data_IF_348404482415
#
_entry.id   IF_348404482415
#
_cell.length_a   1.000
_cell.length_b   1.000
_cell.length_c   1.000
_cell.angle_alpha   90.00
_cell.angle_beta   90.00
_cell.angle_gamma   90.00
#
_symmetry.space_group_name_H-M   'P 1'
#
loop_
_entity.id
_entity.type
_entity.pdbx_description
1 polymer ?
#
# COMPACT_ATOMS: atom_id res chain seq x y z
N UNK A 1 16.14 -12.19 23.84
CA UNK A 1 15.92 -11.51 24.67
C UNK A 1 16.15 -9.96 23.42
N UNK A 2 14.67 -9.42 22.86
CA UNK A 2 14.83 -8.88 21.76
C UNK A 2 15.46 -6.69 22.76
N UNK A 3 16.36 -6.51 21.94
CA UNK A 3 16.98 -5.10 22.19
C UNK A 3 16.02 -4.11 21.41
N UNK A 4 15.26 -3.89 22.13
CA UNK A 4 14.78 -2.45 21.64
C UNK A 4 15.48 -1.14 21.06
N UNK A 5 15.02 -1.15 19.71
CA UNK A 5 15.36 0.38 18.83
C UNK A 5 16.74 1.20 19.94
N UNK A 6 17.77 1.40 19.55
CA UNK A 6 18.68 2.77 19.64
C UNK A 6 18.44 3.77 19.32
N UNK A 7 18.87 4.99 20.00
CA UNK A 7 18.34 6.43 20.01
C UNK A 7 18.20 6.94 18.54
N UNK A 8 18.70 6.97 17.33
CA UNK A 8 19.40 7.74 16.46
C UNK A 8 17.62 8.25 15.33
N UNK A 9 16.49 7.83 16.01
CA UNK A 9 15.17 8.02 15.18
C UNK A 9 14.72 8.70 15.99
N UNK A 10 14.79 9.36 17.44
CA UNK A 10 13.86 10.09 18.26
C UNK A 10 13.76 11.39 17.76
N UNK A 11 14.26 11.98 16.43
CA UNK A 11 14.29 13.41 16.23
C UNK A 11 13.37 13.59 14.57
N UNK A 12 12.42 13.87 14.71
CA UNK A 12 12.02 13.98 13.17
C UNK A 12 12.66 14.94 12.59
N UNK A 13 12.66 13.80 11.23
CA UNK A 13 13.77 14.57 10.15
C UNK A 13 12.85 14.93 8.88
N UNK A 14 11.86 14.85 8.82
CA UNK A 14 10.56 15.96 7.91
C UNK A 14 10.36 16.77 8.66
N UNK A 15 10.20 18.24 7.74
CA UNK A 15 9.44 18.92 8.03
C UNK A 15 7.88 19.31 8.67
N UNK A 16 7.41 19.69 9.58
CA UNK A 16 6.70 20.35 10.32
C UNK A 16 5.91 20.03 9.03
N UNK A 17 5.72 20.90 8.07
CA UNK A 17 5.01 21.36 6.94
C UNK A 17 4.95 20.19 6.26
N UNK A 18 6.17 19.07 5.53
CA UNK A 18 6.08 17.91 5.25
C UNK A 18 5.19 17.31 5.47
N UNK A 19 5.11 16.93 6.61
CA UNK A 19 4.46 15.76 7.40
C UNK A 19 2.70 16.04 7.40
N UNK A 20 2.29 17.52 7.87
CA UNK A 20 1.06 17.72 7.91
C UNK A 20 0.68 18.00 6.34
N UNK A 21 1.21 18.55 5.56
CA UNK A 21 0.76 18.44 4.19
C UNK A 21 0.57 16.90 3.47
N UNK A 22 0.95 15.60 3.61
CA UNK A 22 1.62 14.45 3.48
C UNK A 22 0.28 14.35 4.51
N UNK A 23 -0.07 14.28 5.43
CA UNK A 23 -1.27 13.72 6.17
C UNK A 23 -2.63 14.14 5.43
N UNK A 24 -2.53 15.50 4.99
CA UNK A 24 -3.91 15.84 4.58
C UNK A 24 -4.04 15.63 3.17
N UNK A 25 -2.75 15.27 2.42
CA UNK A 25 -3.11 14.87 1.27
C UNK A 25 -3.67 13.46 1.17
N UNK A 26 -3.07 12.63 1.93
CA UNK A 26 -3.78 11.09 2.75
C UNK A 26 -5.38 11.00 2.50
N UNK A 27 -5.58 12.06 3.44
CA UNK A 27 -7.07 12.13 3.78
C UNK A 27 -7.79 12.63 3.05
N UNK A 28 -7.84 13.86 2.15
CA UNK A 28 -8.22 14.07 1.57
C UNK A 28 -8.39 13.25 -0.12
N UNK A 29 -7.27 12.50 -0.60
CA UNK A 29 -7.20 11.74 -1.63
C UNK A 29 -8.53 10.64 -1.29
N UNK A 30 -8.05 9.59 -0.25
CA UNK A 30 -9.19 9.19 0.40
C UNK A 30 -10.67 9.84 0.46
N UNK A 31 -10.73 10.58 0.77
CA UNK A 31 -12.34 11.27 0.82
C UNK A 31 -12.69 11.61 -0.86
N UNK A 32 -11.75 12.06 -1.55
CA UNK A 32 -12.23 12.27 -3.06
C UNK A 32 -12.57 10.79 -3.90
N UNK A 33 -12.04 9.76 -3.38
CA UNK A 33 -11.97 8.71 -4.02
C UNK A 33 -13.40 8.18 -3.53
N UNK A 34 -13.55 7.90 -1.96
CA UNK A 34 -14.55 7.85 -1.38
C UNK A 34 -16.33 8.73 -2.42
N UNK A 35 -16.16 9.60 -2.59
CA UNK A 35 -16.98 11.08 -2.97
C UNK A 35 -17.41 10.50 -4.55
N UNK A 36 -15.71 10.07 -5.31
CA UNK A 36 -16.02 9.58 -6.56
C UNK A 36 -17.08 8.48 -7.04
N UNK A 37 -16.63 7.12 -5.54
CA UNK A 37 -17.28 5.71 -5.42
C UNK A 37 -19.22 6.52 -5.19
N UNK A 38 -19.07 7.35 -4.44
CA UNK A 38 -20.41 7.61 -4.13
C UNK A 38 -21.08 8.44 -5.09
N UNK A 39 -20.68 9.10 -5.79
CA UNK A 39 -21.03 9.90 -7.03
C UNK A 39 -21.34 9.62 -8.30
N UNK A 40 -20.43 8.73 -9.31
CA UNK A 40 -19.64 8.32 -10.65
C UNK A 40 -19.88 6.95 -10.40
N UNK A 41 -20.05 6.17 -9.33
CA UNK A 41 -20.07 4.62 -9.34
C UNK A 41 -21.15 4.28 -8.40
N UNK A 42 -21.81 4.66 -8.12
CA UNK A 42 -22.97 4.95 -6.73
C UNK A 42 -23.38 3.06 -7.04
N UNK A 43 -23.18 2.50 -8.01
CA UNK A 43 -24.15 1.09 -8.46
C UNK A 43 -22.93 0.12 -7.91
N UNK A 44 -21.41 0.69 -7.92
CA UNK A 44 -20.22 -0.37 -8.00
C UNK A 44 -20.09 -0.65 -6.07
N UNK A 45 -21.03 -1.28 -5.53
CA UNK A 45 -20.70 -1.51 -4.07
C UNK A 45 -19.09 -1.94 -3.95
N UNK A 46 -18.46 -2.41 -5.00
CA UNK A 46 -17.58 -3.24 -4.64
C UNK A 46 -16.07 -2.55 -3.99
N UNK A 47 -16.57 -1.28 -5.05
CA UNK A 47 -15.31 -0.42 -4.99
C UNK A 47 -15.58 0.38 -3.16
N UNK A 48 -16.11 0.35 -2.98
CA UNK A 48 -16.31 0.60 -1.43
C UNK A 48 -15.98 -0.49 -0.66
N UNK A 49 -15.82 -2.30 -1.37
CA UNK A 49 -15.52 -2.86 -0.39
C UNK A 49 -13.81 -3.00 -0.54
N UNK A 50 -13.56 -2.71 -1.67
CA UNK A 50 -11.74 -2.39 -1.83
C UNK A 50 -11.43 -1.25 -1.36
N UNK A 51 -12.08 0.03 -1.01
CA UNK A 51 -11.11 1.29 -0.38
C UNK A 51 -11.90 0.99 1.13
N UNK A 52 -12.75 0.62 1.92
CA UNK A 52 -12.38 0.31 3.27
C UNK A 52 -11.68 -1.14 3.61
N UNK A 53 -11.91 -2.37 3.06
CA UNK A 53 -11.31 -3.43 2.90
C UNK A 53 -9.34 -2.97 3.15
N UNK A 54 -9.24 -1.57 2.34
CA UNK A 54 -7.49 -1.61 2.37
C UNK A 54 -7.49 -0.42 3.24
N UNK A 55 -8.67 0.21 3.43
CA UNK A 55 -8.20 1.51 5.17
C UNK A 55 -8.41 0.02 6.30
N UNK A 56 -8.88 -0.83 6.55
CA UNK A 56 -8.71 -1.67 7.43
C UNK A 56 -7.57 -2.73 7.67
N UNK A 57 -6.91 -2.60 6.59
CA UNK A 57 -5.75 -3.63 6.16
C UNK A 57 -4.45 -2.74 6.89
N UNK A 58 -4.44 -1.82 7.61
CA UNK A 58 -3.26 -0.52 7.92
C UNK A 58 -2.73 -1.59 8.94
N UNK A 59 -3.12 -2.02 10.09
CA UNK A 59 -2.36 -2.58 10.95
C UNK A 59 -1.67 -3.77 10.69
N UNK A 60 -1.93 -4.56 10.15
CA UNK A 60 -1.30 -5.39 9.13
C UNK A 60 -0.19 -5.29 8.47
N UNK A 61 -0.59 -3.68 7.54
CA UNK A 61 0.97 -3.15 6.79
C UNK A 61 1.66 -2.32 7.63
N UNK A 62 1.31 -2.08 8.78
CA UNK A 62 2.29 -1.60 9.55
C UNK A 62 3.36 -2.30 9.72
N UNK A 63 2.77 -3.47 11.03
CA UNK A 63 3.73 -4.61 11.31
C UNK A 63 4.24 -5.01 9.84
N UNK A 64 3.90 -5.26 8.30
CA UNK A 64 4.74 -5.71 7.51
C UNK A 64 5.73 -4.81 7.14
N UNK A 65 5.31 -3.59 7.17
CA UNK A 65 6.57 -2.33 7.22
C UNK A 65 7.56 -2.09 7.68
N UNK A 66 7.45 -2.80 8.66
CA UNK A 66 8.51 -2.61 10.31
C UNK A 66 9.45 -3.72 10.13
N UNK A 67 8.62 -5.49 10.22
CA UNK A 67 9.22 -6.73 10.08
C UNK A 67 9.94 -7.25 8.41
N UNK A 68 8.91 -7.22 7.81
CA UNK A 68 9.04 -7.43 6.24
C UNK A 68 9.77 -6.50 5.82
N UNK A 69 9.49 -4.96 5.77
CA UNK A 69 10.02 -4.15 4.64
C UNK A 69 11.50 -3.16 5.41
N UNK A 70 11.33 -3.51 6.53
CA UNK A 70 12.24 -2.90 7.64
C UNK A 70 12.30 -1.14 7.16
N UNK A 71 11.17 -0.75 6.71
CA UNK A 71 11.09 1.08 6.66
C UNK A 71 10.24 1.04 8.35
N UNK A 72 10.65 2.40 7.97
CA UNK A 72 10.61 3.20 9.46
C UNK A 72 9.60 4.65 9.19
N UNK A 73 8.84 4.85 9.38
CA UNK A 73 8.05 6.08 9.52
C UNK A 73 8.72 7.09 10.08
N UNK A 74 8.56 8.61 9.55
CA UNK A 74 9.38 9.68 10.42
C UNK A 74 8.63 10.04 12.03
N UNK A 75 9.00 9.87 12.73
CA UNK A 75 8.52 9.85 14.64
C UNK A 75 7.63 11.42 14.51
N UNK A 76 7.65 12.00 13.66
CA UNK A 76 6.75 13.69 13.62
C UNK A 76 5.55 13.57 13.19
N UNK A 77 5.04 12.17 12.86
CA UNK A 77 3.71 12.09 12.33
C UNK A 77 3.10 11.73 13.74
N UNK A 78 1.93 12.27 13.47
CA UNK A 78 0.57 11.67 14.72
C UNK A 78 0.41 10.66 14.53
N UNK A 79 0.63 9.56 15.75
CA UNK A 79 0.29 8.38 15.14
C UNK A 79 -0.77 7.81 16.21
N UNK A 80 -1.37 6.62 15.67
CA UNK A 80 -2.83 6.02 16.28
C UNK A 80 -2.55 5.35 17.54
N UNK A 81 -1.77 4.08 17.01
CA UNK A 81 -1.52 2.81 18.29
C UNK A 81 0.25 2.60 17.59
N UNK A 82 1.35 1.94 18.38
CA UNK A 82 2.16 1.35 18.23
C UNK A 82 3.29 2.11 16.70
N UNK A 83 3.23 3.40 16.84
CA UNK A 83 3.90 4.07 16.10
C UNK A 83 3.86 4.00 14.72
N UNK A 84 2.27 3.62 14.28
CA UNK A 84 1.89 3.75 12.87
C UNK A 84 0.85 4.83 12.48
N UNK A 85 1.37 5.52 12.09
CA UNK A 85 0.78 7.54 12.06
C UNK A 85 -0.41 6.87 11.18
N UNK A 86 -1.44 8.11 12.01
CA UNK A 86 -2.70 8.34 11.44
C UNK A 86 -3.47 8.76 10.21
N UNK A 87 -2.34 8.91 9.03
CA UNK A 87 -2.42 8.59 7.92
C UNK A 87 -2.34 7.33 6.92
N UNK A 88 -1.47 6.33 7.65
CA UNK A 88 -1.47 5.08 7.11
C UNK A 88 -2.83 4.26 6.57
N UNK A 89 -4.45 4.87 7.70
CA UNK A 89 -5.23 3.81 7.05
C UNK A 89 -5.67 4.37 5.74
N UNK A 90 -5.36 6.20 6.11
CA UNK A 90 -6.05 6.88 4.49
C UNK A 90 -5.69 6.51 3.06
N UNK A 91 -4.36 6.67 3.67
CA UNK A 91 -3.13 6.17 2.34
C UNK A 91 -3.28 4.84 2.13
N UNK A 92 -3.32 3.63 2.46
CA UNK A 92 -3.52 2.44 1.94
C UNK A 92 -5.33 2.29 1.59
N UNK A 93 -5.44 3.06 2.30
CA UNK A 93 -7.30 3.15 1.20
C UNK A 93 -7.17 3.55 -0.65
N UNK A 94 -6.48 4.97 -0.25
CA UNK A 94 -6.46 5.60 -1.22
C UNK A 94 -5.76 4.69 -2.75
N UNK A 95 -4.09 5.04 -1.83
CA UNK A 95 -3.64 4.46 -2.89
C UNK A 95 -3.55 3.36 -3.40
N UNK A 96 -4.58 2.44 -3.12
CA UNK A 96 -5.02 0.44 -3.67
C UNK A 96 -6.03 0.90 -4.63
N UNK A 97 -6.94 1.74 -3.71
CA UNK A 97 -8.48 2.04 -4.93
C UNK A 97 -8.29 2.80 -5.81
N UNK A 98 -8.15 4.17 -5.91
CA UNK A 98 -7.94 5.46 -6.37
C UNK A 98 -7.60 4.61 -7.95
N UNK A 99 -5.85 4.32 -7.85
CA UNK A 99 -6.00 3.90 -9.58
C UNK A 99 -6.66 3.13 -10.11
N UNK A 100 -6.86 1.74 -9.13
CA UNK A 100 -7.67 0.71 -9.86
C UNK A 100 -9.20 0.97 -10.55
N UNK A 101 -9.75 2.01 -9.44
CA UNK A 101 -11.25 2.93 -10.30
C UNK A 101 -10.74 3.72 -11.57
N UNK A 102 -10.21 3.80 -11.09
CA UNK A 102 -9.84 5.26 -12.34
C UNK A 102 -9.28 3.95 -14.00
N UNK A 103 -8.55 2.83 -13.74
CA UNK A 103 -8.30 1.75 -14.61
C UNK A 103 -9.50 1.39 -15.16
N UNK A 104 -10.12 0.82 -14.54
CA UNK A 104 -11.48 0.81 -14.88
C UNK A 104 -12.77 1.40 -15.65
N UNK A 105 -12.47 2.76 -15.16
CA UNK A 105 -13.41 3.35 -15.73
C UNK A 105 -13.07 3.89 -16.91
N UNK A 106 -12.16 3.35 -17.33
CA UNK A 106 -11.10 3.96 -18.82
C UNK A 106 -12.00 3.21 -19.84
N UNK A 107 -12.51 2.10 -19.40
CA UNK A 107 -12.60 0.57 -20.48
C UNK A 107 -11.77 0.81 -21.14
N UNK A 108 -10.46 1.59 -21.90
CA UNK A 108 -9.46 0.96 -22.60
C UNK A 108 -8.71 -0.10 -22.34
N UNK A 109 -8.10 -0.42 -21.28
CA UNK A 109 -7.62 -1.46 -21.00
C UNK A 109 -8.72 -3.08 -21.54
N UNK A 110 -10.01 -3.18 -21.51
CA UNK A 110 -10.20 -4.06 -21.85
C UNK A 110 -10.18 -4.23 -23.42
N UNK A 111 -10.01 -3.55 -24.41
CA UNK A 111 -9.32 -3.55 -25.43
C UNK A 111 -8.18 -4.58 -25.85
N UNK A 112 -7.56 -4.70 -24.85
CA UNK A 112 -6.54 -5.57 -24.88
C UNK A 112 -6.38 -6.70 -24.62
N UNK A 113 -5.35 -7.92 -25.02
CA UNK A 113 -5.40 -9.07 -25.06
C UNK A 113 -5.50 -9.17 -22.96
N UNK A 114 -5.66 -10.20 -22.32
CA UNK A 114 -5.51 -10.34 -20.68
C UNK A 114 -4.21 -10.36 -20.15
N UNK A 115 -2.87 -11.09 -21.14
CA UNK A 115 -1.77 -10.79 -20.69
C UNK A 115 -0.75 -9.27 -21.06
N UNK A 116 -1.64 -8.52 -22.16
CA UNK A 116 -0.95 -7.25 -22.20
C UNK A 116 -2.07 -6.04 -20.97
N UNK A 117 -3.30 -6.78 -21.04
CA UNK A 117 -3.64 -5.85 -19.36
C UNK A 117 -2.75 -6.14 -18.36
N UNK A 118 -2.50 -7.23 -18.20
CA UNK A 118 -1.89 -7.39 -16.73
C UNK A 118 -0.42 -6.13 -16.90
N UNK A 119 0.47 -6.46 -18.25
CA UNK A 119 1.38 -5.83 -18.33
C UNK A 119 1.32 -4.44 -18.26
N UNK A 120 0.41 -3.98 -18.76
CA UNK A 120 -0.13 -2.43 -18.61
C UNK A 120 0.16 -1.95 -17.75
N UNK A 121 -1.00 -2.69 -16.84
CA UNK A 121 -1.09 -2.21 -15.26
C UNK A 121 0.25 -2.73 -14.47
N UNK A 122 0.65 -3.28 -14.62
CA UNK A 122 2.05 -3.64 -13.65
C UNK A 122 2.87 -2.77 -13.82
N UNK A 123 3.08 -1.87 -15.02
CA UNK A 123 4.43 -1.01 -15.32
C UNK A 123 4.17 0.45 -15.14
N UNK A 124 2.21 0.62 -15.30
CA UNK A 124 2.00 2.15 -14.64
C UNK A 124 1.75 2.40 -13.42
N UNK A 125 1.98 0.65 -12.63
CA UNK A 125 1.73 0.70 -11.28
C UNK A 125 3.29 0.71 -10.87
N UNK A 126 4.17 0.05 -11.57
CA UNK A 126 5.39 0.19 -10.92
C UNK A 126 5.85 1.71 -11.16
N UNK A 127 5.88 2.58 -11.98
CA UNK A 127 6.06 4.10 -12.35
C UNK A 127 5.24 4.65 -11.36
N UNK A 128 4.15 4.63 -11.19
CA UNK A 128 3.11 4.74 -9.66
C UNK A 128 3.96 4.71 -8.34
N UNK A 129 4.59 3.20 -7.83
CA UNK A 129 5.17 2.88 -6.67
C UNK A 129 6.71 3.61 -6.63
N UNK A 130 7.10 3.80 -7.86
CA UNK A 130 8.59 4.54 -7.57
C UNK A 130 8.64 6.26 -7.43
N UNK A 131 7.40 6.59 -8.03
CA UNK A 131 6.89 8.23 -7.67
C UNK A 131 6.67 8.20 -6.40
N UNK A 132 5.83 7.40 -5.58
CA UNK A 132 5.96 7.89 -4.36
C UNK A 132 6.54 7.40 -3.30
N UNK A 133 7.15 6.08 -3.76
CA UNK A 133 8.32 5.49 -2.64
C UNK A 133 9.53 6.75 -2.94
N UNK A 134 9.88 7.83 -4.40
CA UNK A 134 11.22 8.19 -4.07
C UNK A 134 10.71 9.67 -3.64
N UNK A 135 9.27 10.32 -3.68
CA UNK A 135 8.93 11.29 -3.31
C UNK A 135 8.90 11.01 -1.56
N UNK A 136 8.47 10.00 -0.63
CA UNK A 136 8.45 9.74 0.53
C UNK A 136 9.38 9.96 1.15
N UNK A 137 10.76 9.16 0.60
CA UNK A 137 12.01 9.30 0.78
C UNK A 137 12.79 10.01 0.72
N UNK A 138 12.28 11.16 -0.51
CA UNK A 138 13.15 12.33 -0.41
C UNK A 138 12.76 13.38 0.54
N UNK A 139 11.55 13.12 0.89
CA UNK A 139 10.72 14.32 1.99
C UNK A 139 11.00 13.77 3.52
N UNK A 140 12.12 12.89 3.70
CA UNK A 140 12.23 11.94 4.92
C UNK A 140 11.01 11.55 5.67
N UNK A 141 9.79 11.37 4.69
CA UNK A 141 8.37 10.72 5.19
C UNK A 141 8.94 9.73 6.23
N UNK A 142 9.44 8.43 5.47
CA UNK A 142 9.83 7.36 5.40
C UNK A 142 11.06 6.77 5.30
N UNK A 143 12.35 5.80 5.72
CA UNK A 143 13.32 5.38 5.27
C UNK A 143 13.36 4.07 5.42
N UNK A 144 14.53 3.09 4.48
CA UNK A 144 14.28 2.14 4.46
C UNK A 144 15.99 1.37 5.06
N UNK A 145 15.53 0.26 5.84
CA UNK A 145 17.01 0.13 6.65
C UNK A 145 17.62 -1.37 6.42
N UNK A 146 17.68 -1.41 5.17
CA UNK A 146 18.14 -2.40 4.25
C UNK A 146 19.89 -2.43 4.48
N UNK A 147 20.05 -3.51 4.97
CA UNK A 147 21.55 -4.14 4.85
C UNK A 147 21.98 -4.99 3.91
N UNK A 148 22.93 -5.29 2.76
CA UNK A 148 23.65 -4.17 2.34
C UNK A 148 22.72 -2.74 1.28
N UNK A 149 23.22 -1.59 1.53
CA UNK A 149 22.37 -0.62 1.35
C UNK A 149 23.02 -1.05 -0.63
N UNK A 150 23.30 -1.97 -1.19
CA UNK A 150 23.73 -0.84 -2.61
C UNK A 150 22.64 -1.52 -3.66
N UNK A 151 21.48 -2.16 -3.37
CA UNK A 151 20.01 -2.31 -3.88
C UNK A 151 19.36 -1.44 -4.14
N UNK A 152 20.01 -0.10 -3.75
CA UNK A 152 18.77 0.78 -3.80
C UNK A 152 18.89 2.09 -4.74
N UNK A 153 17.62 2.69 -5.68
CA UNK A 153 17.69 4.05 -6.00
C UNK A 153 17.41 4.97 -4.97
N UNK A 154 18.15 6.04 -5.35
CA UNK A 154 17.81 7.27 -4.78
C UNK A 154 17.14 7.34 -2.87
N UNK A 155 17.91 5.98 -2.35
CA UNK A 155 17.21 5.60 -1.05
C UNK A 155 16.20 4.55 -0.99
N UNK A 156 15.41 4.80 -2.00
CA UNK A 156 14.23 3.52 -2.47
C UNK A 156 15.00 2.54 -3.06
N UNK A 157 14.91 1.22 -1.77
CA UNK A 157 15.02 -0.27 -2.69
C UNK A 157 14.22 -0.72 -4.14
N UNK A 158 14.85 -0.47 -5.26
CA UNK A 158 14.46 -1.01 -6.49
C UNK A 158 12.86 -2.09 -6.60
N UNK A 159 13.38 -3.36 -5.35
CA UNK A 159 12.64 -4.15 -5.66
C UNK A 159 10.91 -4.18 -5.08
N UNK A 160 11.25 -2.96 -4.14
CA UNK A 160 9.72 -2.21 -3.48
C UNK A 160 8.47 -1.83 -3.97
N UNK A 161 8.77 -0.89 -5.44
CA UNK A 161 8.08 -0.36 -6.46
C UNK A 161 7.15 -2.15 -7.36
N UNK A 162 8.41 -2.65 -7.31
CA UNK A 162 7.68 -3.95 -8.41
C UNK A 162 6.84 -5.16 -7.58
N UNK A 163 7.36 -5.07 -5.78
CA UNK A 163 6.48 -6.29 -5.05
C UNK A 163 4.91 -5.23 -4.80
N UNK A 164 5.07 -3.66 -4.58
CA UNK A 164 3.98 -3.16 -4.88
C UNK A 164 3.13 -3.50 -6.00
N UNK A 165 3.28 -3.52 -7.22
CA UNK A 165 3.28 -3.47 -8.50
C UNK A 165 2.77 -4.82 -8.78
N UNK A 166 3.33 -5.95 -8.10
CA UNK A 166 2.64 -7.29 -8.27
C UNK A 166 1.38 -7.40 -7.58
N UNK A 167 1.34 -6.96 -6.14
CA UNK A 167 0.57 -6.72 -4.93
C UNK A 167 -0.73 -5.93 -5.85
N UNK A 168 -0.75 -4.91 -6.65
CA UNK A 168 -1.85 -3.95 -7.05
C UNK A 168 -2.38 -5.16 -8.41
N UNK A 169 -1.80 -5.63 -9.03
CA UNK A 169 -1.69 -6.36 -10.34
C UNK A 169 -2.89 -7.75 -9.77
N UNK A 170 -2.18 -8.17 -8.45
CA UNK A 170 -2.91 -9.34 -7.65
C UNK A 170 -4.71 -8.73 -7.70
N UNK A 171 -4.52 -7.72 -7.15
CA UNK A 171 -5.48 -7.34 -6.37
C UNK A 171 -6.51 -6.71 -7.72
N UNK A 172 -6.33 -6.62 -8.27
CA UNK A 172 -7.00 -6.00 -9.83
C UNK A 172 -7.34 -7.32 -10.25
N UNK A 173 -6.98 -8.87 -10.32
CA UNK A 173 -7.07 -9.92 -10.88
C UNK A 173 -8.31 -10.56 -9.46
N UNK A 174 -7.91 -10.47 -8.12
CA UNK A 174 -8.31 -10.98 -6.72
C UNK A 174 -9.92 -9.87 -6.94
N UNK A 175 -10.03 -8.78 -7.32
CA UNK A 175 -11.17 -7.82 -7.10
C UNK A 175 -12.48 -8.39 -7.74
N UNK A 176 -12.04 -9.06 -9.39
CA UNK A 176 -13.08 -9.70 -10.48
C UNK A 176 -13.81 -10.89 -9.43
N UNK A 177 -12.73 -11.98 -8.63
CA UNK A 177 -13.11 -13.20 -7.67
C UNK A 177 -14.21 -12.64 -7.24
N UNK A 178 -13.75 -11.78 -5.96
CA UNK A 178 -14.30 -11.49 -5.65
C UNK A 178 -15.94 -10.22 -5.59
N UNK A 179 -15.72 -9.95 -6.59
CA UNK A 179 -17.18 -9.56 -7.28
C UNK A 179 -18.05 -10.53 -7.34
N UNK A 180 -17.49 -11.34 -8.35
CA UNK A 180 -18.14 -12.74 -8.67
C UNK A 180 -19.19 -13.32 -7.64
N UNK A 181 -18.06 -13.53 -6.50
CA UNK A 181 -18.50 -14.40 -5.39
C UNK A 181 -19.49 -13.53 -4.72
N UNK A 182 -19.34 -12.69 -4.15
CA UNK A 182 -20.16 -11.80 -3.57
C UNK A 182 -21.64 -11.23 -3.79
N UNK A 183 -21.67 -10.89 -5.28
CA UNK A 183 -22.63 -10.89 -6.31
C UNK A 183 -24.06 -10.77 -5.75
N UNK A 184 -24.58 -12.05 -5.19
CA UNK A 184 -26.22 -11.97 -4.71
C UNK A 184 -25.94 -11.99 -2.93
N UNK A 185 -24.55 -11.55 -2.33
CA UNK A 185 -24.97 -11.18 -0.98
C UNK A 185 -25.20 -9.87 -0.21
N UNK A 186 -25.53 -10.18 1.16
CA UNK A 186 -25.66 -8.76 1.69
C UNK A 186 -24.76 -8.40 1.44
N UNK A 187 -24.94 -6.56 2.08
CA UNK A 187 -23.70 -5.74 2.20
C UNK A 187 -23.06 -6.04 3.02
N UNK A 188 -23.30 -6.50 4.22
CA UNK A 188 -22.51 -6.95 5.16
C UNK A 188 -21.33 -8.82 5.12
N UNK A 189 -22.35 -9.00 5.05
CA UNK A 189 -21.54 -10.71 4.13
C UNK A 189 -20.51 -10.74 2.74
N UNK A 190 -20.86 -10.19 2.27
CA UNK A 190 -20.03 -8.78 1.00
C UNK A 190 -18.88 -8.45 1.62
N UNK A 191 -18.86 -7.87 2.14
CA UNK A 191 -17.91 -6.96 2.78
C UNK A 191 -17.08 -7.82 3.99
N UNK A 192 -17.21 -9.02 4.30
CA UNK A 192 -16.31 -9.77 5.05
C UNK A 192 -15.91 -10.93 4.48
N UNK A 193 -16.40 -11.32 3.21
CA UNK A 193 -15.61 -12.16 2.11
C UNK A 193 -15.31 -11.30 1.65
N UNK A 194 -15.00 -10.28 0.79
CA UNK A 194 -14.34 -9.19 0.50
C UNK A 194 -12.86 -8.86 1.18
N UNK A 195 -13.34 -8.50 2.33
CA UNK A 195 -11.92 -7.95 2.99
C UNK A 195 -11.25 -8.93 3.36
N UNK A 196 -11.69 -10.54 3.61
CA UNK A 196 -10.87 -11.69 4.01
C UNK A 196 -10.08 -12.14 2.56
N UNK A 197 -10.52 -11.82 1.28
CA UNK A 197 -10.06 -11.91 0.22
C UNK A 197 -8.61 -11.04 0.47
N UNK A 198 -8.82 -9.43 0.13
CA UNK A 198 -7.93 -8.69 0.33
C UNK A 198 -6.88 -9.03 1.20
N UNK A 199 -7.23 -9.49 2.91
CA UNK A 199 -6.56 -9.41 3.82
C UNK A 199 -5.20 -10.59 3.60
N UNK A 200 -6.29 -11.97 2.99
CA UNK A 200 -5.36 -12.93 2.66
C UNK A 200 -4.62 -13.01 1.46
N UNK A 201 -5.04 -12.18 0.49
CA UNK A 201 -3.53 -12.00 -0.14
C UNK A 201 -2.33 -11.13 -0.12
N UNK A 202 -2.84 -9.87 1.03
CA UNK A 202 -1.97 -9.05 1.46
C UNK A 202 -1.35 -10.38 2.22
N UNK A 203 -1.59 -10.81 3.33
CA UNK A 203 -0.77 -11.76 4.23
C UNK A 203 -0.04 -12.37 3.10
N UNK A 204 -0.54 -13.38 2.54
CA UNK A 204 0.01 -13.82 1.71
C UNK A 204 1.70 -13.40 0.97
N UNK A 205 1.12 -11.58 0.30
CA UNK A 205 2.01 -11.11 -0.55
C UNK A 205 3.38 -10.54 0.66
N UNK A 206 3.35 -10.21 2.20
CA UNK A 206 3.76 -10.05 3.11
C UNK A 206 4.81 -10.91 3.58
N UNK A 207 4.04 -12.41 3.24
CA UNK A 207 5.09 -13.66 4.14
C UNK A 207 5.85 -13.79 2.92
N UNK A 208 5.68 -13.81 1.40
CA UNK A 208 6.85 -13.98 0.28
C UNK A 208 7.38 -13.04 0.27
N UNK A 209 7.14 -11.19 0.05
CA UNK A 209 7.92 -10.83 0.04
C UNK A 209 9.07 -10.74 1.33
N UNK A 210 8.65 -10.86 2.63
CA UNK A 210 9.88 -10.97 3.72
C UNK A 210 10.34 -12.30 3.36
N UNK A 211 10.28 -13.18 3.11
CA UNK A 211 11.21 -14.21 2.23
C UNK A 211 12.03 -14.29 1.33
N UNK A 212 11.50 -13.49 0.16
CA UNK A 212 12.53 -12.49 -1.05
C UNK A 212 13.38 -11.67 -0.49
N UNK A 213 13.06 -10.95 0.40
CA UNK A 213 13.94 -9.79 0.96
C UNK A 213 14.98 -10.45 1.93
N UNK A 214 14.40 -11.32 3.17
CA UNK A 214 14.77 -12.04 3.59
C UNK A 214 16.38 -13.02 2.87
N UNK A 215 15.85 -13.57 2.07
CA UNK A 215 16.10 -14.95 1.93
C UNK A 215 17.18 -14.81 0.87
N UNK A 216 16.91 -14.28 -0.08
CA UNK A 216 17.05 -14.47 -1.86
C UNK A 216 17.67 -12.76 -1.38
N UNK A 217 17.26 -11.59 -1.09
CA UNK A 217 18.41 -10.70 -1.42
C UNK A 217 19.27 -10.22 0.64
N UNK A 218 19.12 -11.49 1.13
CA UNK A 218 19.83 -10.89 2.12
C UNK A 218 19.97 -10.00 3.27
N UNK A 219 18.89 -9.08 3.16
CA UNK A 219 18.38 -7.89 3.45
C UNK A 219 18.35 -8.31 5.39
N UNK A 220 19.33 -8.45 6.31
CA UNK A 220 18.88 -8.20 7.86
C UNK A 220 18.15 -7.21 7.89
N UNK A 221 17.39 -6.80 9.14
CA UNK A 221 17.18 -5.72 9.74
C UNK A 221 19.06 -5.44 10.43
N UNK A 222 18.82 -4.20 10.25
CA UNK A 222 19.88 -3.63 11.36
C UNK A 222 19.67 -3.07 12.24
N UNK A 223 20.14 -4.05 13.00
CA UNK A 223 19.97 -4.12 14.32
C UNK A 223 20.71 -2.43 14.88
N UNK A 224 20.14 -1.64 14.82
CA UNK A 224 20.25 -0.28 15.73
C UNK A 224 19.55 -0.23 16.19
#
# INVERSE_FOLDING_TARGET
MMTIAGPQDLHPKASRKNLRMFELVCVMLWAVTAVLIATVYDNQRDYWFLLLSWTFMFPFSAIADEYALVLRYDTGFLNLVWRVPAMVPFAFGWFFTLPLVLIWNTQVIEQFAPHAQILILFTVLVAWSFCTEWLGVKQNLWTYHWSPPGRRWKGVPVVIPFIDAITYVLIFVLHEEATRMTANMSWIGAFAISYLIYAGAFAVFASISWLVIRRFLGVRPTLM
#
